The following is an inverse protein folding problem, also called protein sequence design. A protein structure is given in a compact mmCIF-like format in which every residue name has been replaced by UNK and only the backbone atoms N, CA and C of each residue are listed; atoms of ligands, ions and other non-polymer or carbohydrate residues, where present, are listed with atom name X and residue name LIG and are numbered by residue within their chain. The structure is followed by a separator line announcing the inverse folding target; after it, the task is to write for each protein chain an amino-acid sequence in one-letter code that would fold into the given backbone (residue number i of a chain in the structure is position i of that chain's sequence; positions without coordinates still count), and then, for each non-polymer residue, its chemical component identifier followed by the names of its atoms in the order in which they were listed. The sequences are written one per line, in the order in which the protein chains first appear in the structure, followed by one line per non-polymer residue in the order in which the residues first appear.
data_IF_584721719499
#
_entry.id   IF_584721719499
#
_cell.length_a   1.000
_cell.length_b   1.000
_cell.length_c   1.000
_cell.angle_alpha   90.00
_cell.angle_beta   90.00
_cell.angle_gamma   90.00
#
_symmetry.space_group_name_H-M   'P 1'
#
loop_
_entity.id
_entity.type
_entity.pdbx_description
1 polymer ?
#
# COMPACT_ATOMS: atom_id res chain seq x y z
N UNK A 1 -14.03 -39.54 -22.14
CA UNK A 1 -12.88 -38.79 -22.36
C UNK A 1 -13.23 -37.69 -23.01
N UNK A 2 -12.78 -36.37 -21.96
CA UNK A 2 -13.49 -35.12 -21.90
C UNK A 2 -12.86 -33.62 -20.83
N UNK A 3 -11.45 -33.80 -21.34
CA UNK A 3 -10.56 -32.81 -20.87
C UNK A 3 -10.83 -31.36 -21.57
N UNK A 4 -12.05 -30.65 -20.76
CA UNK A 4 -12.28 -29.69 -20.95
C UNK A 4 -11.11 -28.70 -20.21
N UNK A 5 -10.87 -27.73 -21.48
CA UNK A 5 -10.25 -26.50 -21.08
C UNK A 5 -9.52 -26.56 -19.94
N UNK A 6 -8.44 -26.70 -19.59
CA UNK A 6 -7.53 -26.29 -18.59
C UNK A 6 -7.67 -24.69 -19.37
N UNK A 7 -8.18 -23.76 -18.59
CA UNK A 7 -7.56 -22.55 -18.82
C UNK A 7 -6.22 -22.67 -18.65
N UNK A 8 -5.49 -22.01 -20.18
CA UNK A 8 -3.68 -21.63 -20.26
C UNK A 8 -3.60 -20.64 -19.00
N UNK A 9 -2.57 -20.75 -17.92
CA UNK A 9 -2.54 -19.29 -16.96
C UNK A 9 -2.11 -18.57 -18.04
N UNK A 10 -3.02 -17.33 -18.63
CA UNK A 10 -2.23 -16.26 -19.19
C UNK A 10 -1.49 -15.66 -18.99
N UNK A 11 -1.26 -15.39 -17.49
CA UNK A 11 0.47 -14.61 -16.71
C UNK A 11 1.45 -15.39 -17.00
N UNK A 12 1.31 -16.96 -17.49
CA UNK A 12 2.85 -17.70 -18.02
C UNK A 12 2.64 -18.17 -19.42
N UNK A 13 2.53 -17.87 -19.78
CA UNK A 13 2.06 -18.59 -21.51
C UNK A 13 1.75 -17.24 -22.57
N UNK A 14 0.63 -15.73 -21.90
CA UNK A 14 0.30 -15.28 -23.48
C UNK A 14 1.51 -14.31 -23.10
N UNK A 15 0.99 -12.88 -23.94
CA UNK A 15 1.58 -11.44 -24.22
C UNK A 15 1.62 -10.68 -23.17
N UNK A 16 2.96 -10.81 -22.49
CA UNK A 16 3.08 -10.02 -21.37
C UNK A 16 2.38 -8.52 -21.14
N UNK A 17 2.88 -7.85 -22.10
CA UNK A 17 2.49 -6.05 -21.68
C UNK A 17 0.80 -6.34 -21.66
N UNK A 18 0.01 -6.93 -22.52
CA UNK A 18 -1.63 -6.99 -22.04
C UNK A 18 -1.97 -7.78 -20.99
N UNK A 19 -1.07 -8.94 -20.50
CA UNK A 19 -1.88 -9.08 -19.49
C UNK A 19 -1.55 -8.04 -17.90
N UNK A 20 -0.43 -8.03 -18.32
CA UNK A 20 0.29 -6.51 -17.44
C UNK A 20 -0.43 -5.56 -17.12
N UNK A 21 -1.18 -4.58 -18.39
CA UNK A 21 -2.04 -3.76 -18.09
C UNK A 21 -3.47 -4.70 -17.93
N UNK A 22 -3.98 -5.28 -18.39
CA UNK A 22 -4.95 -6.25 -17.61
C UNK A 22 -4.92 -6.36 -16.10
N UNK A 23 -4.08 -6.50 -15.73
CA UNK A 23 -3.70 -7.21 -13.67
C UNK A 23 -3.79 -5.90 -13.42
N UNK A 24 -2.80 -4.62 -13.61
CA UNK A 24 -2.54 -3.15 -13.88
C UNK A 24 -3.77 -2.80 -13.22
N UNK A 25 -4.62 -2.09 -14.46
CA UNK A 25 -6.23 -1.39 -14.31
C UNK A 25 -6.71 -1.94 -13.50
N UNK A 26 -7.65 -2.59 -12.94
CA UNK A 26 -8.29 -3.55 -11.86
C UNK A 26 -7.35 -2.82 -10.43
N UNK A 27 -6.13 -2.68 -10.30
CA UNK A 27 -5.48 -2.68 -8.79
C UNK A 27 -5.67 -1.01 -9.08
N UNK A 28 -5.10 -0.09 -10.47
CA UNK A 28 -5.09 1.30 -10.28
C UNK A 28 -6.75 2.00 -9.79
N UNK A 29 -7.56 1.16 -10.35
CA UNK A 29 -8.61 1.52 -9.97
C UNK A 29 -9.21 0.81 -8.43
N UNK A 30 -8.82 -0.20 -8.01
CA UNK A 30 -8.89 -0.81 -6.70
C UNK A 30 -8.02 0.44 -5.57
N UNK A 31 -7.00 0.61 -5.72
CA UNK A 31 -6.24 1.90 -5.00
C UNK A 31 -6.81 2.92 -5.53
N UNK A 32 -7.77 3.75 -6.16
CA UNK A 32 -8.32 4.93 -6.62
C UNK A 32 -9.68 4.69 -5.66
N UNK A 33 -10.82 3.78 -5.58
CA UNK A 33 -11.88 4.04 -4.75
C UNK A 33 -11.18 3.42 -3.44
N UNK A 34 -9.94 3.11 -3.02
CA UNK A 34 -9.42 3.28 -1.57
C UNK A 34 -9.41 4.45 -0.89
N UNK A 35 -8.94 5.59 -2.27
CA UNK A 35 -8.20 6.83 -1.79
C UNK A 35 -9.67 7.65 -1.44
N UNK A 36 -10.77 7.22 -2.57
CA UNK A 36 -11.97 7.68 -2.54
C UNK A 36 -12.71 7.54 -1.46
N UNK A 37 -12.37 6.45 -0.98
CA UNK A 37 -13.78 6.45 0.27
C UNK A 37 -12.79 6.97 1.63
N UNK A 38 -11.76 7.37 1.63
CA UNK A 38 -10.62 7.55 2.55
C UNK A 38 -10.76 9.18 2.56
N UNK A 39 -11.27 9.56 0.98
CA UNK A 39 -11.38 10.88 1.35
C UNK A 39 -12.39 11.21 1.56
N UNK A 40 -13.51 10.54 0.69
CA UNK A 40 -15.06 11.05 1.13
C UNK A 40 -15.26 10.93 2.74
N UNK A 41 -15.22 10.10 3.55
CA UNK A 41 -14.98 9.63 5.11
C UNK A 41 -14.68 11.03 5.82
N UNK A 42 -13.14 11.87 5.39
CA UNK A 42 -12.42 12.59 5.84
C UNK A 42 -13.27 13.83 5.43
N UNK A 43 -14.18 14.16 4.58
CA UNK A 43 -15.06 14.99 3.99
C UNK A 43 -16.25 15.05 4.80
N UNK A 44 -17.14 14.31 5.18
CA UNK A 44 -18.12 13.92 6.06
C UNK A 44 -17.82 14.24 7.46
N UNK A 45 -16.83 14.18 7.74
CA UNK A 45 -16.20 14.00 9.06
C UNK A 45 -16.16 16.08 9.57
N UNK A 46 -15.50 16.51 8.44
CA UNK A 46 -15.38 17.39 8.27
C UNK A 46 -16.19 18.71 8.33
N UNK A 47 -17.25 18.42 7.39
CA UNK A 47 -18.58 19.01 7.57
C UNK A 47 -19.66 18.64 8.24
N UNK A 48 -20.02 17.78 8.64
CA UNK A 48 -20.64 17.53 9.59
C UNK A 48 -20.84 16.77 10.84
N UNK A 49 -19.70 16.81 11.46
CA UNK A 49 -19.33 16.85 13.15
C UNK A 49 -18.25 18.08 13.30
N UNK A 50 -17.70 18.26 12.45
CA UNK A 50 -16.62 19.90 12.73
C UNK A 50 -15.15 19.46 12.90
N UNK A 51 -14.29 20.11 13.03
CA UNK A 51 -12.95 20.61 13.17
C UNK A 51 -12.47 19.70 14.18
N UNK A 52 -13.05 19.40 15.04
CA UNK A 52 -12.24 19.06 16.25
C UNK A 52 -12.66 17.14 15.62
N UNK A 53 -13.73 16.89 15.26
CA UNK A 53 -13.61 15.10 14.93
C UNK A 53 -12.87 15.05 13.90
N UNK A 54 -12.79 15.64 13.07
CA UNK A 54 -11.97 16.01 12.15
C UNK A 54 -10.12 15.91 12.23
N UNK A 55 -10.14 16.22 13.45
CA UNK A 55 -8.48 16.45 14.13
C UNK A 55 -8.60 14.75 14.93
N UNK A 56 -9.64 14.48 15.34
CA UNK A 56 -9.67 12.86 16.16
C UNK A 56 -9.08 12.25 14.65
N UNK A 57 -9.74 12.11 13.89
CA UNK A 57 -9.74 10.89 13.15
C UNK A 57 -8.99 11.02 12.08
N UNK A 58 -8.35 12.56 11.84
CA UNK A 58 -6.99 12.47 10.98
C UNK A 58 -5.62 13.14 11.31
N UNK A 59 -5.48 13.07 12.58
CA UNK A 59 -4.06 13.28 13.09
C UNK A 59 -3.51 11.88 13.89
N UNK A 60 -3.45 12.16 14.93
CA UNK A 60 -2.55 10.94 15.43
C UNK A 60 -3.10 9.76 15.29
N UNK A 61 -4.97 9.15 15.45
CA UNK A 61 -5.07 8.13 15.12
C UNK A 61 -4.92 7.69 13.68
N UNK A 62 -4.93 8.43 12.74
CA UNK A 62 -4.74 7.83 11.31
C UNK A 62 -3.23 7.44 11.14
N UNK A 63 -2.60 8.40 11.45
CA UNK A 63 -0.59 7.46 11.42
C UNK A 63 -0.51 6.45 12.58
N UNK A 64 -1.49 6.12 13.54
CA UNK A 64 -1.22 4.85 13.82
C UNK A 64 -1.65 4.15 13.44
N UNK A 65 -3.07 3.96 12.72
CA UNK A 65 -3.52 2.88 11.92
C UNK A 65 -2.56 3.31 10.31
N UNK A 66 -2.20 3.91 10.20
CA UNK A 66 -0.97 3.64 8.80
C UNK A 66 -0.40 2.61 9.14
N UNK A 67 0.61 3.21 10.37
CA UNK A 67 1.96 2.32 10.55
C UNK A 67 1.18 0.86 10.84
N UNK A 68 -0.05 0.32 11.59
CA UNK A 68 -0.02 -0.95 11.72
C UNK A 68 -0.77 -1.31 10.18
N UNK A 69 -1.58 -0.79 9.87
CA UNK A 69 -2.31 -1.39 8.12
C UNK A 69 -1.09 -1.65 7.53
N UNK A 70 0.30 -0.80 7.31
CA UNK A 70 1.06 -0.67 6.32
C UNK A 70 2.10 -1.98 6.58
N UNK A 71 2.62 -1.86 7.66
CA UNK A 71 3.29 -3.75 7.97
C UNK A 71 2.33 -4.51 8.02
N UNK A 72 0.66 -4.76 8.10
CA UNK A 72 0.19 -5.83 7.85
C UNK A 72 0.20 -5.87 6.79
N UNK A 73 0.15 -4.95 5.31
CA UNK A 73 -0.10 -5.20 4.06
C UNK A 73 1.14 -5.91 3.65
N UNK A 74 2.26 -5.12 3.90
CA UNK A 74 3.73 -5.52 3.50
C UNK A 74 3.81 -7.51 4.37
N UNK A 75 3.28 -7.78 5.61
CA UNK A 75 2.86 -9.07 5.60
C UNK A 75 2.18 -9.90 4.61
N UNK A 76 1.27 -9.52 4.11
CA UNK A 76 0.09 -9.93 3.70
C UNK A 76 1.12 -9.43 1.50
N UNK A 77 1.98 -9.09 1.25
CA UNK A 77 2.60 -9.05 0.25
C UNK A 77 3.52 -10.81 0.44
N UNK A 78 3.98 -11.13 1.64
CA UNK A 78 4.87 -12.21 1.64
C UNK A 78 3.95 -13.21 1.47
N UNK A 79 2.74 -13.42 1.90
CA UNK A 79 1.92 -14.59 1.52
C UNK A 79 1.93 -14.54 0.04
N UNK A 80 1.35 -13.56 -0.91
CA UNK A 80 1.00 -13.37 -1.89
C UNK A 80 1.98 -14.03 -2.44
N UNK A 81 3.19 -13.38 -2.81
CA UNK A 81 4.77 -14.25 -3.07
C UNK A 81 4.81 -15.54 -3.05
N UNK A 82 4.61 -16.17 -2.25
CA UNK A 82 4.66 -17.44 -1.53
C UNK A 82 3.58 -18.08 -2.63
N UNK A 83 2.24 -17.57 -2.44
CA UNK A 83 0.61 -18.28 -2.91
C UNK A 83 1.67 -18.42 -4.70
N UNK A 84 1.69 -17.07 -5.44
CA UNK A 84 1.66 -17.03 -6.81
C UNK A 84 3.15 -17.72 -7.23
N UNK A 85 3.94 -17.99 -6.60
CA UNK A 85 5.10 -19.08 -6.32
C UNK A 85 4.60 -20.52 -6.60
N UNK A 86 3.45 -20.98 -5.67
CA UNK A 86 3.17 -22.27 -5.37
C UNK A 86 2.12 -22.44 -6.88
N UNK A 87 1.57 -21.50 -6.76
CA UNK A 87 0.35 -21.87 -8.34
C UNK A 87 0.99 -21.40 -9.26
N UNK A 88 2.44 -20.86 -9.62
CA UNK A 88 3.03 -21.14 -10.58
C UNK A 88 3.79 -22.62 -11.06
N UNK A 89 4.32 -22.79 -9.96
CA UNK A 89 4.66 -24.26 -9.77
C UNK A 89 3.54 -25.74 -10.13
N UNK A 90 2.35 -25.16 -10.10
CA UNK A 90 1.35 -26.21 -10.05
C UNK A 90 1.42 -26.71 -9.05
N UNK A 91 1.82 -26.94 -7.73
CA UNK A 91 1.68 -27.40 -6.61
C UNK A 91 0.47 -26.94 -5.55
N UNK A 92 -0.81 -27.48 -6.14
CA UNK A 92 -2.32 -27.48 -5.57
C UNK A 92 -2.01 -27.77 -3.84
N UNK A 93 -1.12 -29.00 -3.33
CA UNK A 93 -1.07 -29.21 -1.83
C UNK A 93 -0.56 -27.46 -1.36
N UNK A 94 0.82 -27.19 -1.38
CA UNK A 94 1.53 -25.97 -1.05
C UNK A 94 0.38 -24.64 -0.87
N UNK A 95 -0.22 -24.63 -2.28
CA UNK A 95 -0.99 -23.09 -2.54
C UNK A 95 -2.27 -23.45 -1.49
N UNK A 96 -3.33 -24.67 -1.27
CA UNK A 96 -3.90 -25.02 -0.31
C UNK A 96 -3.23 -24.54 1.29
N UNK A 97 -2.37 -25.01 1.47
CA UNK A 97 -1.87 -24.67 2.82
C UNK A 97 -1.43 -23.62 3.12
N UNK A 98 -0.56 -23.13 1.97
CA UNK A 98 -0.37 -20.96 1.72
C UNK A 98 -1.43 -20.41 2.11
N UNK A 99 -2.91 -20.78 1.56
CA UNK A 99 -4.01 -20.04 1.61
C UNK A 99 -4.24 -20.23 3.03
N UNK A 100 -4.38 -21.50 3.78
CA UNK A 100 -4.87 -21.70 5.07
C UNK A 100 -4.04 -20.99 6.29
N UNK A 101 -2.81 -20.87 5.73
CA UNK A 101 -2.04 -20.58 6.83
C UNK A 101 -1.86 -18.90 6.69
N UNK A 102 -2.08 -18.53 5.71
CA UNK A 102 -2.22 -17.31 5.46
C UNK A 102 -3.68 -16.46 6.33
N UNK A 103 -4.87 -16.98 6.22
CA UNK A 103 -5.66 -16.76 6.74
C UNK A 103 -5.85 -17.35 8.24
N UNK A 104 -5.07 -18.26 8.81
CA UNK A 104 -5.12 -18.43 10.39
C UNK A 104 -4.34 -17.09 10.96
N UNK A 105 -3.07 -16.81 10.22
CA UNK A 105 -2.47 -15.86 10.42
C UNK A 105 -3.13 -14.90 10.47
N UNK A 106 -3.80 -14.07 9.33
CA UNK A 106 -5.06 -13.09 9.25
C UNK A 106 -5.70 -12.48 10.58
N UNK A 107 -6.12 -13.98 11.40
CA UNK A 107 -7.06 -13.70 11.77
C UNK A 107 -6.32 -13.89 13.51
N UNK A 108 -5.55 -14.79 13.60
CA UNK A 108 -4.69 -14.62 14.69
C UNK A 108 -4.03 -13.19 14.96
N UNK A 109 -3.28 -13.08 14.21
CA UNK A 109 -2.64 -11.75 14.10
C UNK A 109 -3.65 -9.89 14.54
N UNK A 110 -4.83 -10.34 13.76
CA UNK A 110 -5.73 -9.33 14.20
C UNK A 110 -6.74 -9.38 15.18
N UNK A 111 -6.68 -10.48 15.96
CA UNK A 111 -7.11 -10.75 17.58
C UNK A 111 -6.10 -10.10 18.17
N UNK A 112 -4.79 -10.06 18.46
CA UNK A 112 -3.79 -9.83 18.85
C UNK A 112 -3.45 -8.55 18.78
N UNK A 113 -3.60 -7.62 17.50
CA UNK A 113 -3.28 -6.54 17.60
C UNK A 113 -4.72 -5.78 17.81
N UNK A 114 -5.91 -6.30 17.80
CA UNK A 114 -7.16 -6.02 18.87
C UNK A 114 -6.98 -6.05 20.09
N UNK A 115 -6.88 -6.85 20.39
CA UNK A 115 -6.65 -7.04 22.24
C UNK A 115 -5.72 -5.76 22.41
N UNK A 116 -4.24 -6.19 21.97
CA UNK A 116 -3.25 -4.88 22.01
C UNK A 116 -3.45 -3.43 22.11
N UNK A 117 -4.35 -2.95 20.78
CA UNK A 117 -5.08 -1.62 19.97
C UNK A 117 -5.80 -1.23 20.94
N UNK A 118 -7.01 -2.00 21.52
CA UNK A 118 -7.69 -1.54 22.20
C UNK A 118 -7.31 -1.05 23.73
N UNK A 119 -6.48 -2.18 24.72
CA UNK A 119 -5.89 -1.49 25.68
C UNK A 119 -4.43 -0.66 25.50
N UNK A 120 -4.08 -0.51 24.78
CA UNK A 120 -2.74 0.51 24.22
C UNK A 120 -3.41 1.90 23.57
N UNK A 121 -4.39 1.94 23.50
CA UNK A 121 -4.77 3.02 22.82
C UNK A 121 -4.36 4.15 23.67
N UNK A 122 -5.18 4.59 24.87
CA UNK A 122 -5.24 5.70 25.58
C UNK A 122 -3.19 6.20 25.53
N UNK A 123 -2.49 4.97 25.95
CA UNK A 123 -0.99 5.31 26.21
C UNK A 123 -0.73 5.67 24.88
N UNK A 124 -0.78 5.21 23.76
CA UNK A 124 -0.16 5.47 22.29
C UNK A 124 -0.49 6.93 22.19
N UNK A 125 -1.72 7.09 22.10
CA UNK A 125 -2.44 8.93 22.13
C UNK A 125 -1.76 9.59 23.22
N UNK A 126 -1.63 9.02 24.20
CA UNK A 126 -0.46 10.29 25.26
C UNK A 126 0.99 10.49 24.56
N UNK A 127 1.79 9.05 23.56
CA UNK A 127 2.83 9.64 23.71
C UNK A 127 2.66 10.45 22.30
N UNK A 128 1.98 10.18 21.89
CA UNK A 128 1.57 11.01 20.56
C UNK A 128 1.19 12.35 21.22
N UNK A 129 1.43 13.25 21.78
CA UNK A 129 0.76 14.49 22.84
C UNK A 129 -0.33 14.77 21.93
N UNK A 130 -1.57 13.69 21.81
CA UNK A 130 -2.55 13.97 21.41
C UNK A 130 -3.12 15.39 22.08
N UNK A 131 -3.83 16.80 21.37
CA UNK A 131 -4.70 17.42 22.59
C UNK A 131 -5.80 16.67 23.75
N UNK A 132 -6.21 17.22 24.77
CA UNK A 132 -6.73 16.71 25.69
C UNK A 132 -8.03 17.25 24.95
N UNK A 133 -8.32 18.17 23.87
CA UNK A 133 -9.83 18.38 23.68
C UNK A 133 -10.48 17.42 22.64
N UNK A 134 -9.01 16.34 22.20
CA UNK A 134 -9.27 15.75 20.79
C UNK A 134 -9.17 13.83 21.62
N UNK A 135 -9.07 14.28 22.49
CA UNK A 135 -8.35 12.65 23.28
C UNK A 135 -9.64 12.10 23.69
N UNK A 136 -10.36 12.37 23.91
CA UNK A 136 -11.71 11.41 24.14
C UNK A 136 -12.26 10.73 23.07
N UNK A 137 -12.87 11.49 21.95
CA UNK A 137 -13.09 11.13 20.42
C UNK A 137 -11.84 10.06 19.69
N UNK A 138 -10.62 10.93 20.10
CA UNK A 138 -9.38 9.88 19.45
C UNK A 138 -9.63 8.50 19.98
N UNK A 139 -9.67 8.14 21.27
CA UNK A 139 -9.62 7.41 22.25
C UNK A 139 -10.79 6.15 21.32
N UNK A 140 -12.08 6.95 21.19
CA UNK A 140 -13.56 6.06 20.87
C UNK A 140 -13.29 5.78 19.89
N UNK A 141 -13.03 6.70 18.52
CA UNK A 141 -12.36 6.16 16.95
C UNK A 141 -11.56 5.04 17.06
N UNK A 142 -10.32 4.95 17.52
CA UNK A 142 -9.17 4.16 17.57
C UNK A 142 -9.79 2.72 18.00
N UNK A 143 -10.49 2.99 19.12
CA UNK A 143 -10.54 1.36 20.15
C UNK A 143 -12.11 0.85 19.44
N UNK A 144 -12.94 1.34 18.36
CA UNK A 144 -14.14 0.93 17.21
C UNK A 144 -13.22 0.61 16.07
N UNK A 145 -12.00 0.56 15.57
CA UNK A 145 -11.40 0.87 14.62
C UNK A 145 -10.21 -0.44 15.14
N UNK A 146 -10.16 -0.47 16.47
CA UNK A 146 -9.28 -2.31 16.72
C UNK A 146 -9.97 -3.29 16.63
N UNK A 147 -11.13 -2.72 16.96
CA UNK A 147 -12.47 -3.90 16.75
C UNK A 147 -12.59 -4.55 15.25
N UNK A 148 -12.78 -3.16 14.51
CA UNK A 148 -12.57 -3.74 13.35
C UNK A 148 -11.92 -4.57 12.26
N UNK A 149 -10.06 -4.18 13.20
CA UNK A 149 -8.91 -4.62 12.14
C UNK A 149 -9.61 -6.13 11.82
N UNK A 150 -10.05 -6.89 12.19
CA UNK A 150 -10.12 -8.54 11.66
C UNK A 150 -10.78 -8.65 10.33
N UNK A 151 -11.79 -7.67 10.01
CA UNK A 151 -12.25 -7.32 8.69
C UNK A 151 -11.26 -6.73 7.87
N UNK A 152 -10.45 -5.81 8.46
CA UNK A 152 -9.06 -5.07 7.17
C UNK A 152 -8.64 -6.11 7.13
N UNK A 153 -7.96 -7.01 8.03
CA UNK A 153 -6.68 -7.59 7.56
C UNK A 153 -7.10 -9.21 6.74
N UNK A 154 -8.35 -9.58 7.12
CA UNK A 154 -9.15 -10.86 6.35
C UNK A 154 -9.39 -10.31 4.64
N UNK A 155 -9.74 -8.84 4.65
CA UNK A 155 -9.90 -8.55 3.25
C UNK A 155 -8.42 -8.02 2.56
N UNK A 156 -7.47 -7.61 2.92
CA UNK A 156 -6.41 -7.56 2.65
C UNK A 156 -6.25 -8.94 2.28
N UNK A 157 -5.97 -9.57 2.96
CA UNK A 157 -5.29 -11.11 2.78
C UNK A 157 -6.25 -11.63 1.97
N UNK A 158 -7.10 -11.80 1.73
CA UNK A 158 -8.11 -12.25 0.45
C UNK A 158 -7.76 -11.50 -0.81
N UNK A 159 -7.46 -10.72 -0.64
CA UNK A 159 -7.38 -9.55 -1.94
C UNK A 159 -6.15 -10.04 -2.34
N UNK A 160 -4.99 -9.73 -1.62
CA UNK A 160 -3.72 -10.63 -1.96
C UNK A 160 -3.53 -11.55 -2.60
N UNK A 161 -4.45 -12.72 -1.82
CA UNK A 161 -4.21 -13.82 -2.34
C UNK A 161 -5.19 -14.00 -3.79
N UNK A 162 -6.18 -13.38 -3.93
CA UNK A 162 -6.61 -13.40 -4.93
C UNK A 162 -5.84 -13.03 -6.42
N UNK A 163 -5.31 -11.81 -6.26
CA UNK A 163 -4.29 -11.23 -7.30
C UNK A 163 -3.06 -12.42 -7.47
N UNK A 164 -2.28 -13.03 -6.25
CA UNK A 164 -1.51 -13.85 -6.33
C UNK A 164 -1.85 -14.72 -7.42
N UNK A 165 -3.28 -15.44 -7.71
CA UNK A 165 -3.74 -16.10 -8.61
C UNK A 165 -3.83 -15.64 -9.94
N UNK A 166 -3.64 -14.10 -10.06
CA UNK A 166 -4.30 -13.67 -11.18
C UNK A 166 -5.46 -12.86 -11.53
N UNK A 167 -6.23 -12.96 -10.27
CA UNK A 167 -7.37 -12.35 -9.90
C UNK A 167 -7.32 -11.03 -9.56
N UNK A 168 -7.24 -9.92 -10.28
CA UNK A 168 -7.28 -8.53 -9.94
C UNK A 168 -8.92 -8.34 -9.97
N UNK A 169 -9.72 -8.51 -11.00
CA UNK A 169 -11.34 -7.74 -10.66
C UNK A 169 -12.34 -7.91 -9.85
N UNK A 170 -11.93 -9.52 -9.20
CA UNK A 170 -12.95 -9.22 -8.03
C UNK A 170 -12.52 -8.53 -6.63
N UNK A 171 -10.97 -8.30 -6.47
CA UNK A 171 -10.73 -7.84 -5.46
C UNK A 171 -11.14 -6.23 -5.65
N UNK A 172 -11.37 -5.56 -7.00
CA UNK A 172 -11.55 -4.19 -7.53
C UNK A 172 -13.12 -4.14 -6.96
N UNK A 173 -14.06 -4.92 -7.29
CA UNK A 173 -15.45 -4.81 -7.26
C UNK A 173 -16.22 -4.71 -5.87
N UNK A 174 -15.01 -5.47 -4.98
CA UNK A 174 -15.35 -5.46 -3.08
C UNK A 174 -15.03 -4.22 -3.03
N UNK A 175 -13.79 -3.35 -3.31
CA UNK A 175 -13.56 -2.49 -2.83
C UNK A 175 -14.59 -1.20 -3.18
N UNK A 176 -15.23 -1.31 -4.48
CA UNK A 176 -16.15 -0.66 -5.47
C UNK A 176 -17.37 -0.33 -4.94
N UNK A 177 -18.22 -1.95 -4.22
CA UNK A 177 -19.15 -1.88 -3.25
C UNK A 177 -18.90 -1.41 -1.87
N UNK A 178 -17.24 -2.05 -1.40
CA UNK A 178 -17.08 -1.34 -0.12
C UNK A 178 -17.33 0.28 -0.05
N UNK A 179 -16.80 0.89 -0.96
CA UNK A 179 -16.82 2.17 -1.20
C UNK A 179 -18.42 3.30 -0.84
N UNK A 180 -19.64 2.46 -2.02
CA UNK A 180 -20.40 2.46 -1.99
C UNK A 180 -20.98 2.78 -0.66
N UNK A 181 -21.07 1.23 0.04
CA UNK A 181 -21.84 0.77 1.52
C UNK A 181 -21.26 1.80 2.53
N UNK A 182 -19.69 2.11 2.18
CA UNK A 182 -19.42 3.37 3.15
C UNK A 182 -19.77 4.46 2.93
N UNK A 183 -19.68 5.02 1.68
CA UNK A 183 -20.81 6.40 1.83
C UNK A 183 -22.41 6.55 2.07
N UNK A 184 -22.72 5.44 2.18
CA UNK A 184 -24.26 5.70 2.54
C UNK A 184 -24.21 4.94 3.86
N UNK A 185 -23.76 4.14 4.44
CA UNK A 185 -23.38 4.19 6.11
C UNK A 185 -23.05 5.55 6.52
N UNK A 186 -22.14 6.45 5.81
CA UNK A 186 -21.68 7.82 6.70
C UNK A 186 -23.01 8.65 6.66
N UNK A 187 -23.77 8.50 5.20
CA UNK A 187 -24.84 9.48 5.61
C UNK A 187 -25.64 9.03 6.71
N UNK A 188 -26.02 7.91 6.31
CA UNK A 188 -27.03 7.69 7.39
C UNK A 188 -26.65 7.50 8.99
N UNK A 189 -25.12 7.48 9.43
CA UNK A 189 -25.15 7.19 10.94
C UNK A 189 -24.72 8.70 11.19
N UNK A 190 -23.94 9.16 10.30
CA UNK A 190 -23.34 11.15 10.37
C UNK A 190 -24.45 11.77 9.97
N UNK A 191 -25.42 11.82 9.49
CA UNK A 191 -26.17 12.97 8.75
C UNK A 191 -27.30 12.66 9.48
N UNK A 192 -27.76 11.52 9.22
CA UNK A 192 -29.05 11.17 9.85
C UNK A 192 -29.25 10.93 11.47
N UNK A 193 -28.79 10.23 12.08
CA UNK A 193 -28.44 9.47 13.60
C UNK A 193 -28.06 10.34 14.55
N UNK A 194 -27.04 11.66 13.55
CA UNK A 194 -25.83 12.14 14.15
C UNK A 194 -25.08 11.91 14.91
N UNK A 195 -24.79 10.68 15.10
CA UNK A 195 -23.64 9.57 15.63
C UNK A 195 -22.02 10.04 16.09
N UNK A 196 -22.14 11.26 14.98
CA UNK A 196 -20.10 12.12 15.09
C UNK A 196 -19.45 11.10 14.71
N UNK A 197 -18.27 11.27 15.42
CA UNK A 197 -17.28 10.14 14.93
C UNK A 197 -17.11 8.73 14.99
N UNK A 198 -18.46 8.67 16.13
CA UNK A 198 -18.78 6.88 16.17
C UNK A 198 -19.57 6.55 14.76
N UNK A 199 -20.47 7.56 14.39
CA UNK A 199 -21.06 6.96 13.09
C UNK A 199 -20.11 6.53 12.33
N UNK A 200 -19.15 7.93 11.62
CA UNK A 200 -18.08 7.31 10.76
C UNK A 200 -17.31 6.09 11.24
N UNK A 201 -16.93 5.63 12.29
CA UNK A 201 -16.36 4.73 12.52
C UNK A 201 -16.94 2.98 12.72
N UNK A 202 -18.13 3.06 12.88
CA UNK A 202 -19.20 2.24 12.39
C UNK A 202 -19.63 1.67 10.82
N UNK A 203 -19.26 3.22 10.23
CA UNK A 203 -19.47 2.67 8.59
C UNK A 203 -18.33 2.17 7.89
N UNK A 204 -17.04 2.36 8.30
CA UNK A 204 -16.32 2.20 8.30
C UNK A 204 -15.94 0.50 8.38
N UNK A 205 -16.11 0.34 9.79
CA UNK A 205 -16.34 -0.77 10.27
C UNK A 205 -17.24 -1.96 9.44
N UNK A 206 -18.32 -1.68 9.64
CA UNK A 206 -19.84 -2.27 8.89
C UNK A 206 -19.14 -2.46 7.14
N UNK A 207 -18.58 -1.21 6.50
CA UNK A 207 -18.45 -1.48 4.99
C UNK A 207 -17.01 -2.67 4.57
N UNK A 208 -16.42 -2.88 6.06
CA UNK A 208 -14.85 -3.48 5.82
C UNK A 208 -15.39 -4.91 6.14
N UNK A 209 -16.65 -4.99 7.06
CA UNK A 209 -16.82 -6.71 7.13
C UNK A 209 -17.54 -6.97 6.11
N UNK A 210 -18.39 -6.06 5.45
CA UNK A 210 -19.19 -6.69 3.97
C UNK A 210 -17.77 -6.86 3.11
N UNK A 211 -17.02 -6.09 2.89
CA UNK A 211 -15.47 -6.75 2.30
C UNK A 211 -15.11 -8.12 2.51
N UNK A 212 -14.26 -8.13 3.88
CA UNK A 212 -13.79 -9.38 4.72
C UNK A 212 -14.90 -10.21 4.03
N UNK A 213 -16.19 -10.67 4.32
CA UNK A 213 -17.29 -11.86 3.59
C UNK A 213 -17.37 -12.18 2.61
N UNK A 214 -17.32 -10.86 1.19
CA UNK A 214 -17.35 -10.83 -0.12
C UNK A 214 -16.04 -12.10 -0.42
N UNK A 215 -15.11 -11.54 -0.15
CA UNK A 215 -13.81 -12.00 -0.48
C UNK A 215 -13.42 -13.62 0.54
N UNK A 216 -13.93 -13.31 1.58
CA UNK A 216 -13.83 -15.05 1.81
C UNK A 216 -14.90 -15.83 1.18
N UNK A 217 -16.24 -15.59 0.98
CA UNK A 217 -17.26 -16.33 0.14
C UNK A 217 -16.73 -16.45 -0.81
N UNK A 218 -16.24 -15.86 -1.82
CA UNK A 218 -15.71 -15.79 -3.26
C UNK A 218 -14.27 -17.25 -3.07
N UNK A 219 -13.71 -16.89 -1.73
CA UNK A 219 -12.52 -17.84 -1.46
C UNK A 219 -13.10 -19.63 -1.23
N UNK A 220 -14.15 -19.30 -0.87
CA UNK A 220 -15.18 -20.72 -0.23
C UNK A 220 -15.66 -21.28 -1.70
N UNK A 221 -16.25 -20.59 -2.48
CA UNK A 221 -16.92 -20.83 -3.65
C UNK A 221 -15.89 -21.24 -4.90
N UNK A 222 -14.96 -21.06 -4.69
CA UNK A 222 -13.82 -21.27 -5.64
C UNK A 222 -13.67 -22.47 -5.77
N UNK A 223 -13.59 -22.85 -7.42
CA UNK A 223 -13.47 -24.38 -7.30
C UNK A 223 -11.98 -24.78 -7.55
N UNK A 224 -11.68 -25.56 -7.43
CA UNK A 224 -10.23 -26.39 -7.50
C UNK A 224 -8.96 -26.09 -6.27
N UNK A 225 -8.15 -25.58 -6.92
CA UNK A 225 -6.83 -25.03 -5.88
C UNK A 225 -7.10 -23.96 -4.80
N UNK A 226 -7.77 -22.94 -5.11
CA UNK A 226 -8.29 -22.03 -4.09
C UNK A 226 -9.08 -22.02 -3.06
N UNK A 227 -9.84 -23.38 -3.03
CA UNK A 227 -10.94 -23.32 -1.97
C UNK A 227 -10.45 -23.54 -0.73
N UNK A 228 -11.10 -22.25 0.37
CA UNK A 228 -10.73 -22.32 1.37
C UNK A 228 -11.95 -22.91 2.54
N UNK A 229 -11.61 -24.16 2.88
CA UNK A 229 -12.22 -24.75 4.09
C UNK A 229 -11.81 -23.92 5.69
N UNK A 230 -13.13 -23.18 5.88
CA UNK A 230 -13.08 -22.90 7.16
C UNK A 230 -12.23 -24.09 8.30
N UNK A 231 -12.91 -25.35 8.11
CA UNK A 231 -12.67 -26.11 9.38
C UNK A 231 -11.41 -26.83 9.11
N UNK A 232 -10.11 -26.06 7.81
CA UNK A 232 -8.93 -26.48 7.96
C UNK A 232 -7.71 -25.30 7.73
N UNK A 233 -8.77 -24.46 8.45
CA UNK A 233 -7.61 -23.15 8.79
C UNK A 233 -6.62 -23.41 10.25
N UNK A 234 -5.47 -23.75 9.71
CA UNK A 234 -4.37 -23.97 10.46
C UNK A 234 -3.54 -23.61 10.09
N UNK A 235 -2.31 -23.61 10.87
CA UNK A 235 -0.99 -22.92 10.80
C UNK A 235 -0.26 -24.39 10.03
N UNK A 236 0.58 -24.08 9.00
CA UNK A 236 2.02 -25.20 8.71
C UNK A 236 2.99 -24.56 8.56
N UNK A 237 4.09 -24.69 9.50
CA UNK A 237 5.02 -24.08 9.95
C UNK A 237 6.25 -23.97 8.93
N UNK A 238 6.49 -24.87 7.61
CA UNK A 238 7.04 -24.92 6.49
C UNK A 238 6.64 -23.82 5.79
N UNK A 239 5.18 -23.12 5.48
CA UNK A 239 4.70 -22.47 4.48
C UNK A 239 4.49 -21.26 5.38
N UNK A 240 3.98 -21.23 6.75
CA UNK A 240 4.82 -19.95 7.69
C UNK A 240 5.66 -19.44 7.73
N UNK A 241 7.10 -20.28 7.99
CA UNK A 241 8.51 -19.62 8.23
C UNK A 241 8.60 -18.96 6.36
N UNK A 242 8.36 -19.51 5.62
CA UNK A 242 8.32 -19.13 4.27
C UNK A 242 7.78 -17.91 3.64
N UNK A 243 6.33 -17.38 4.28
CA UNK A 243 5.40 -16.23 4.14
C UNK A 243 6.46 -15.51 4.85
N UNK A 244 6.50 -15.28 5.95
CA UNK A 244 7.27 -14.87 7.37
C UNK A 244 8.49 -14.28 6.98
N UNK A 245 9.34 -15.19 6.83
CA UNK A 245 10.75 -14.21 5.82
C UNK A 245 10.51 -13.67 4.58
N UNK A 246 9.50 -13.83 4.24
CA UNK A 246 9.02 -12.76 2.55
C UNK A 246 8.87 -11.07 3.18
N UNK A 247 7.11 -11.29 4.66
CA UNK A 247 6.31 -10.59 4.49
C UNK A 247 7.02 -9.68 6.06
N UNK A 248 7.50 -10.21 6.71
CA UNK A 248 8.00 -9.49 7.53
C UNK A 248 8.86 -8.21 7.02
N UNK A 249 10.08 -8.68 6.31
CA UNK A 249 10.83 -7.76 5.71
C UNK A 249 10.10 -6.58 5.15
N UNK A 250 9.27 -6.87 4.18
CA UNK A 250 8.37 -6.13 3.88
C UNK A 250 7.47 -5.03 4.75
N UNK A 251 6.69 -5.55 5.58
CA UNK A 251 6.70 -5.04 6.74
C UNK A 251 7.40 -3.95 7.78
N UNK A 252 8.65 -4.11 7.50
CA UNK A 252 9.48 -3.56 7.99
C UNK A 252 9.69 -1.89 7.09
N UNK A 253 9.62 -2.21 5.83
CA UNK A 253 10.23 -1.98 4.70
C UNK A 253 8.90 -0.61 5.08
N UNK A 254 7.35 -0.99 4.57
CA UNK A 254 6.39 -0.17 5.24
C UNK A 254 6.42 0.86 6.60
N UNK A 255 6.71 0.58 7.96
CA UNK A 255 6.96 1.26 8.91
C UNK A 255 8.18 1.80 8.81
N UNK A 256 9.32 1.59 7.55
CA UNK A 256 10.26 2.85 7.98
C UNK A 256 9.66 3.93 6.81
N UNK A 257 8.97 3.94 6.14
CA UNK A 257 8.89 4.60 5.16
C UNK A 257 7.58 5.67 5.81
N UNK A 258 6.57 5.01 6.43
CA UNK A 258 5.91 5.78 7.37
C UNK A 258 6.83 6.71 8.23
N UNK A 259 8.01 6.32 9.28
CA UNK A 259 8.91 6.98 10.31
C UNK A 259 9.04 8.09 9.04
N UNK A 260 9.90 7.65 7.65
CA UNK A 260 10.66 8.94 7.47
C UNK A 260 9.66 10.08 6.73
N UNK A 261 8.14 9.14 6.25
CA UNK A 261 7.26 10.92 5.91
C UNK A 261 7.13 11.48 7.42
N UNK A 262 6.93 10.98 8.68
CA UNK A 262 6.35 12.12 9.68
C UNK A 262 8.15 12.67 9.72
N UNK A 263 8.94 12.22 9.86
CA UNK A 263 10.12 12.95 9.91
C UNK A 263 9.99 14.41 9.19
N UNK A 264 9.85 14.04 7.70
CA UNK A 264 9.98 15.16 6.98
C UNK A 264 8.97 16.03 7.07
N UNK A 265 7.59 15.75 7.28
CA UNK A 265 6.56 16.54 7.85
C UNK A 265 6.65 17.14 8.50
N UNK A 266 7.28 17.14 9.85
CA UNK A 266 8.12 17.71 11.11
C UNK A 266 8.75 18.65 10.66
N UNK A 267 9.98 18.06 10.43
CA UNK A 267 10.57 19.42 9.52
C UNK A 267 10.20 20.43 8.47
N UNK A 268 8.99 19.74 7.64
CA UNK A 268 8.75 21.17 6.63
C UNK A 268 7.48 22.14 7.80
N UNK A 269 7.27 21.70 9.29
CA UNK A 269 6.09 22.00 9.55
C UNK A 269 7.00 23.59 10.55
N UNK A 270 8.47 23.22 10.78
CA UNK A 270 9.19 24.47 11.05
C UNK A 270 9.67 25.48 10.11
N UNK A 271 9.09 25.56 9.08
CA UNK A 271 9.55 26.25 7.94
C UNK A 271 7.44 27.58 7.89
N UNK A 272 6.65 27.33 9.11
CA UNK A 272 5.85 28.19 8.70
C UNK A 272 4.40 26.96 8.33
N UNK A 273 3.38 27.66 8.27
CA UNK A 273 1.66 27.41 8.31
C UNK A 273 1.87 27.06 6.72
N UNK A 274 2.11 28.17 5.88
CA UNK A 274 2.09 28.15 4.43
C UNK A 274 2.39 26.67 3.51
N UNK A 275 4.12 26.78 4.14
CA UNK A 275 4.92 25.45 3.48
C UNK A 275 3.76 24.33 4.28
N UNK A 276 3.34 23.90 4.99
CA UNK A 276 2.68 22.87 5.51
C UNK A 276 1.57 22.70 4.85
N UNK A 277 0.78 23.25 4.82
CA UNK A 277 -0.37 23.70 3.61
C UNK A 277 0.33 23.20 2.08
N UNK A 278 1.21 23.88 1.83
CA UNK A 278 1.55 23.47 0.71
C UNK A 278 1.92 21.83 0.24
N UNK A 279 2.44 21.88 1.44
CA UNK A 279 2.96 20.09 1.37
C UNK A 279 2.13 19.11 1.44
N UNK A 280 0.85 19.51 2.02
CA UNK A 280 -0.72 18.84 2.14
C UNK A 280 -1.11 18.82 0.93
N UNK A 281 -1.00 19.77 0.26
CA UNK A 281 -1.87 19.74 -0.93
C UNK A 281 -1.24 18.52 -1.96
N UNK A 282 0.13 19.30 -2.21
CA UNK A 282 1.14 18.25 -2.77
C UNK A 282 1.20 17.17 -2.31
N UNK A 283 1.13 16.55 -1.07
CA UNK A 283 0.80 14.93 -1.19
C UNK A 283 -0.34 14.31 -1.89
N UNK A 284 -1.99 15.37 -1.54
CA UNK A 284 -2.29 14.49 -2.17
C UNK A 284 -2.44 14.05 -4.14
N UNK A 285 -2.02 15.26 -4.36
CA UNK A 285 -1.17 14.99 -6.06
C UNK A 285 -0.39 13.87 -6.11
N UNK A 286 0.86 13.97 -4.69
CA UNK A 286 1.69 12.90 -5.07
C UNK A 286 1.39 11.23 -5.17
N UNK A 287 -0.22 11.19 -3.98
CA UNK A 287 -0.60 10.15 -4.16
C UNK A 287 -1.20 9.41 -5.92
N UNK A 288 -1.12 10.46 -6.20
CA UNK A 288 -1.34 9.56 -7.71
C UNK A 288 -0.76 9.22 -8.26
N UNK A 289 0.44 9.25 -8.15
CA UNK A 289 1.82 8.82 -8.71
C UNK A 289 2.20 7.40 -8.01
N UNK A 290 2.38 7.61 -6.28
CA UNK A 290 2.31 6.49 -5.57
C UNK A 290 1.48 5.20 -6.17
N UNK A 291 -0.02 5.96 -6.27
CA UNK A 291 -1.22 4.55 -6.82
C UNK A 291 -0.37 3.66 -7.85
N UNK A 292 0.06 4.77 -8.86
CA UNK A 292 0.42 4.03 -10.26
C UNK A 292 1.19 3.48 -10.03
N UNK A 293 2.71 3.63 -9.36
CA UNK A 293 3.98 2.88 -9.10
C UNK A 293 3.44 1.65 -7.94
N UNK A 294 2.61 1.98 -7.45
CA UNK A 294 2.46 0.82 -6.49
C UNK A 294 1.36 -0.88 -7.14
N UNK A 295 0.72 -0.23 -8.03
CA UNK A 295 -0.19 -0.87 -8.88
C UNK A 295 1.21 -1.41 -9.95
N UNK A 296 1.77 -1.12 -10.52
CA UNK A 296 3.04 -1.81 -11.17
C UNK A 296 3.73 -2.50 -10.51
N UNK A 297 4.05 -2.11 -9.63
CA UNK A 297 5.03 -3.06 -7.62
C UNK A 297 4.40 -4.39 -7.47
N UNK A 298 2.77 -4.12 -7.39
CA UNK A 298 2.14 -5.23 -7.14
C UNK A 298 1.78 -6.48 -8.42
N UNK A 299 1.70 -5.56 -9.71
CA UNK A 299 1.80 -6.56 -10.92
C UNK A 299 2.89 -7.41 -11.00
N UNK A 300 4.09 -6.43 -11.19
CA UNK A 300 5.41 -7.49 -11.95
C UNK A 300 5.82 -8.60 -10.58
N UNK A 301 5.47 -8.18 -8.87
CA UNK A 301 5.56 -9.25 -8.03
C UNK A 301 4.74 -10.56 -7.93
N UNK A 302 3.23 -10.01 -8.84
CA UNK A 302 2.66 -11.27 -9.45
C UNK A 302 3.37 -12.27 -10.21
N UNK A 303 3.63 -11.19 -10.94
CA UNK A 303 3.92 -11.78 -12.57
C UNK A 303 5.48 -12.58 -12.87
N UNK A 304 6.34 -11.88 -11.56
CA UNK A 304 7.90 -12.52 -11.35
C UNK A 304 7.35 -13.88 -10.42
N UNK A 305 6.67 -13.72 -9.54
CA UNK A 305 5.99 -15.04 -8.31
C UNK A 305 5.44 -16.08 -9.65
N UNK A 306 5.09 -16.21 -10.43
CA UNK A 306 4.08 -16.76 -11.01
C UNK A 306 5.29 -17.65 -12.01
N UNK A 307 5.90 -17.07 -12.90
CA UNK A 307 7.08 -17.31 -13.41
C UNK A 307 8.39 -18.31 -12.88
N UNK A 308 8.55 -17.77 -11.47
CA UNK A 308 9.61 -18.37 -10.71
C UNK A 308 9.35 -19.38 -10.09
N UNK A 309 7.53 -20.02 -9.66
CA UNK A 309 7.50 -20.77 -9.34
C UNK A 309 7.25 -22.16 -10.85
N UNK A 310 7.02 -21.22 -11.86
CA UNK A 310 7.06 -22.22 -13.22
C UNK A 310 8.39 -22.67 -13.62
N UNK A 311 9.55 -22.51 -13.42
CA UNK A 311 10.81 -22.28 -13.58
C UNK A 311 11.27 -21.69 -15.14
N UNK A 312 9.97 -20.70 -15.83
CA UNK A 312 9.98 -20.19 -17.11
C UNK A 312 10.79 -18.63 -16.70
N UNK A 313 12.30 -19.21 -15.97
CA UNK A 313 13.41 -18.13 -16.01
C UNK A 313 13.25 -16.52 -16.92
N UNK A 314 13.22 -16.88 -18.27
CA UNK A 314 13.47 -16.27 -19.42
C UNK A 314 12.35 -14.87 -19.17
N UNK A 315 11.01 -15.59 -19.10
CA UNK A 315 10.07 -14.88 -18.90
C UNK A 315 9.69 -13.82 -17.50
N UNK A 316 10.78 -14.27 -16.93
CA UNK A 316 11.25 -13.13 -15.46
C UNK A 316 10.99 -11.93 -15.97
N UNK A 317 12.59 -12.08 -16.93
CA UNK A 317 13.38 -11.06 -17.15
C UNK A 317 12.47 -10.27 -18.36
N UNK A 318 11.82 -10.80 -19.05
CA UNK A 318 11.03 -10.55 -19.84
C UNK A 318 9.85 -9.10 -19.58
N UNK A 319 9.21 -9.81 -18.51
CA UNK A 319 8.14 -9.48 -17.30
C UNK A 319 8.88 -8.27 -16.56
N UNK A 320 10.00 -8.05 -16.23
CA UNK A 320 10.50 -6.97 -15.73
C UNK A 320 10.90 -6.14 -16.93
N UNK A 321 11.26 -6.33 -18.16
CA UNK A 321 12.00 -5.24 -19.03
C UNK A 321 10.44 -4.67 -19.55
N UNK A 322 9.84 -5.23 -19.53
CA UNK A 322 8.45 -4.68 -19.97
C UNK A 322 7.56 -4.38 -18.88
N UNK A 323 7.34 -5.12 -17.95
CA UNK A 323 6.77 -3.51 -17.20
C UNK A 323 7.65 -1.98 -16.93
N UNK A 324 8.80 -2.51 -17.01
CA UNK A 324 9.95 -1.38 -16.51
C UNK A 324 9.53 -0.23 -17.74
N UNK A 325 9.71 -0.87 -19.11
CA UNK A 325 9.01 0.01 -20.46
C UNK A 325 7.65 0.84 -19.62
N UNK A 326 7.36 0.21 -19.54
CA UNK A 326 5.22 0.50 -19.70
C UNK A 326 5.20 1.62 -18.23
N UNK A 327 5.76 1.40 -17.12
CA UNK A 327 5.80 2.03 -15.81
C UNK A 327 6.57 3.40 -16.11
N UNK A 328 8.04 3.13 -16.95
CA UNK A 328 8.40 4.29 -17.18
C UNK A 328 7.86 5.07 -18.30
N UNK A 329 7.14 4.83 -19.35
CA UNK A 329 6.25 5.80 -20.16
C UNK A 329 4.80 5.92 -19.61
N UNK A 330 4.26 5.78 -18.81
CA UNK A 330 3.23 5.91 -18.13
C UNK A 330 3.79 7.06 -17.23
N UNK A 331 4.33 6.60 -16.22
CA UNK A 331 5.36 7.50 -15.17
C UNK A 331 5.72 9.15 -15.59
N UNK A 332 6.49 8.99 -16.94
CA UNK A 332 6.84 9.77 -17.85
C UNK A 332 5.85 10.93 -18.48
N UNK A 333 4.54 10.25 -18.54
CA UNK A 333 3.42 10.65 -19.19
C UNK A 333 3.02 12.09 -17.79
N UNK A 334 2.46 11.11 -16.70
CA UNK A 334 1.90 11.22 -15.55
C UNK A 334 2.98 12.68 -14.83
N UNK A 335 4.07 12.69 -14.81
CA UNK A 335 5.33 13.76 -14.59
C UNK A 335 5.11 14.77 -15.73
N UNK A 336 5.35 14.65 -16.35
CA UNK A 336 4.61 15.61 -17.56
C UNK A 336 3.53 16.76 -17.50
N UNK A 337 2.53 15.87 -16.70
CA UNK A 337 1.35 16.16 -16.89
C UNK A 337 0.89 17.11 -15.52
N UNK A 338 1.51 16.26 -14.77
CA UNK A 338 2.01 17.28 -12.90
C UNK A 338 2.27 18.22 -13.19
N UNK A 339 3.17 18.66 -13.44
CA UNK A 339 4.39 19.88 -14.12
C UNK A 339 3.96 20.84 -14.84
N UNK A 340 2.79 20.48 -15.92
CA UNK A 340 2.39 21.35 -16.24
C UNK A 340 0.77 21.29 -16.38
N UNK A 341 0.08 20.96 -15.15
CA UNK A 341 -0.90 21.21 -15.04
C UNK A 341 -0.89 21.63 -13.03
N UNK A 342 0.44 21.83 -12.85
CA UNK A 342 0.92 22.45 -11.46
C UNK A 342 -0.19 23.69 -10.76
N UNK A 343 0.02 24.65 -11.20
CA UNK A 343 -0.83 25.80 -10.90
C UNK A 343 -2.10 25.63 -10.88
N UNK A 344 -3.17 24.96 -12.14
CA UNK A 344 -4.69 24.73 -12.06
C UNK A 344 -4.61 23.89 -11.33
N UNK A 345 -3.99 22.76 -11.01
CA UNK A 345 -4.19 21.67 -9.65
C UNK A 345 -4.11 21.95 -8.28
N UNK A 346 -3.10 22.90 -8.15
CA UNK A 346 -3.07 23.70 -6.50
C UNK A 346 -4.28 24.88 -6.44
N UNK A 347 -4.56 25.01 -7.31
CA UNK A 347 -5.69 26.29 -7.30
C UNK A 347 -7.16 25.89 -7.09
N UNK A 348 -7.05 24.04 -7.70
CA UNK A 348 -8.30 23.18 -7.34
C UNK A 348 -8.93 23.33 -5.59
N UNK A 349 -7.48 23.13 -5.20
CA UNK A 349 -7.42 22.85 -3.23
C UNK A 349 -6.67 24.39 -2.34
N UNK A 350 -6.42 25.22 -3.09
CA UNK A 350 -6.11 26.68 -2.18
C UNK A 350 -6.30 27.98 -3.22
N UNK A 351 -6.57 28.64 -2.99
CA UNK A 351 -6.63 30.68 -3.56
C UNK A 351 -5.71 31.26 -2.86
N UNK A 352 -4.87 30.53 -1.92
CA UNK A 352 -3.70 31.11 -1.47
C UNK A 352 -2.27 31.37 -2.19
N UNK A 353 -2.43 32.59 -2.89
CA UNK A 353 -0.93 32.89 -3.70
C UNK A 353 0.22 32.02 -3.33
N UNK A 354 0.43 32.39 -1.94
CA UNK A 354 1.90 32.19 -1.37
C UNK A 354 1.91 30.21 -1.16
N UNK A 355 1.19 29.76 -0.78
CA UNK A 355 0.53 28.55 -0.70
C UNK A 355 0.83 27.76 -2.20
N UNK A 356 0.35 28.44 -3.12
CA UNK A 356 0.47 28.06 -4.71
C UNK A 356 1.71 28.10 -5.22
N UNK A 357 2.31 29.13 -4.62
CA UNK A 357 3.97 29.65 -5.37
C UNK A 357 4.65 28.35 -4.63
N UNK A 358 4.41 28.14 -3.70
CA UNK A 358 5.53 27.14 -2.33
C UNK A 358 5.61 25.82 -3.03
N UNK A 359 4.20 25.33 -3.33
CA UNK A 359 3.76 24.31 -3.34
C UNK A 359 4.07 23.79 -5.45
N UNK A 360 3.67 24.85 -5.78
CA UNK A 360 4.52 24.69 -7.28
C UNK A 360 6.00 24.52 -7.54
N UNK A 361 6.51 25.24 -6.63
CA UNK A 361 8.19 25.24 -6.22
C UNK A 361 8.77 23.93 -6.25
N UNK A 362 8.12 23.40 -5.01
CA UNK A 362 8.37 21.86 -4.63
C UNK A 362 7.84 21.05 -5.51
N UNK A 363 6.50 21.10 -6.04
CA UNK A 363 6.68 20.00 -7.31
C UNK A 363 7.03 20.17 -8.29
N UNK A 364 7.60 21.25 -8.92
CA UNK A 364 9.25 21.11 -10.01
C UNK A 364 10.26 20.72 -9.49
N UNK A 365 10.55 20.62 -8.47
CA UNK A 365 11.79 20.14 -7.47
C UNK A 365 11.31 18.61 -7.54
N UNK A 366 10.70 17.86 -6.98
CA UNK A 366 10.16 16.74 -6.84
C UNK A 366 9.91 15.85 -7.95
N UNK A 367 9.40 16.19 -8.79
CA UNK A 367 8.22 15.20 -9.25
C UNK A 367 8.96 14.75 -10.56
N UNK A 368 10.01 15.64 -11.53
CA UNK A 368 10.91 15.19 -12.47
C UNK A 368 11.50 13.75 -11.93
N UNK A 369 12.05 13.25 -10.81
CA UNK A 369 12.88 12.27 -10.42
C UNK A 369 11.79 11.17 -9.95
N UNK A 370 10.37 11.43 -9.70
CA UNK A 370 9.66 10.30 -9.71
C UNK A 370 10.06 8.89 -10.81
N UNK A 371 10.53 9.53 -12.04
CA UNK A 371 11.05 8.39 -13.21
C UNK A 371 12.21 7.52 -12.57
N UNK A 372 13.43 7.85 -11.91
CA UNK A 372 14.59 7.26 -11.11
C UNK A 372 13.27 6.28 -10.32
N UNK A 373 12.31 6.59 -9.23
CA UNK A 373 11.83 6.08 -8.46
C UNK A 373 10.47 4.50 -9.12
N UNK A 374 10.69 4.62 -10.26
CA UNK A 374 10.48 3.10 -10.93
C UNK A 374 11.52 2.08 -11.49
N UNK A 375 12.52 2.44 -11.12
CA UNK A 375 13.11 1.18 -10.74
C UNK A 375 13.27 0.63 -10.13
N UNK A 376 13.24 1.77 -8.67
CA UNK A 376 13.33 0.88 -7.38
C UNK A 376 12.02 -0.11 -6.83
N UNK A 377 10.98 0.64 -7.32
CA UNK A 377 9.46 -0.44 -7.08
C UNK A 377 9.43 -1.49 -8.20
N UNK A 378 10.13 -1.49 -9.09
CA UNK A 378 9.93 -2.71 -10.45
C UNK A 378 11.13 -4.15 -10.07
N UNK A 379 12.26 -3.19 -9.88
CA UNK A 379 13.80 -3.77 -9.50
C UNK A 379 13.03 -4.55 -8.39
N UNK A 380 12.71 -3.68 -7.13
CA UNK A 380 12.10 -4.77 -5.68
C UNK A 380 11.20 -5.55 -6.20
N UNK A 381 10.13 -5.23 -6.53
CA UNK A 381 8.93 -6.23 -6.68
C UNK A 381 9.46 -7.62 -7.41
N UNK A 382 10.36 -7.18 -8.62
CA UNK A 382 10.53 -8.25 -9.13
C UNK A 382 11.66 -9.22 -8.21
N UNK A 383 12.29 -8.85 -7.42
CA UNK A 383 12.84 -9.48 -6.38
C UNK A 383 12.26 -10.11 -5.17
N UNK A 384 11.50 -9.37 -5.02
CA UNK A 384 10.19 -9.89 -4.38
C UNK A 384 9.51 -10.85 -4.25
N UNK A 385 9.21 -10.74 -5.76
CA UNK A 385 8.62 -12.19 -6.75
C UNK A 385 9.08 -13.65 -6.67
N UNK A 386 10.74 -13.05 -6.95
CA UNK A 386 11.65 -14.56 -7.00
C UNK A 386 12.27 -15.00 -5.32
N UNK A 387 11.36 -14.17 -4.11
CA UNK A 387 11.57 -14.64 -2.71
C UNK A 387 12.75 -13.68 -1.92
N UNK A 388 13.52 -13.05 -2.77
CA UNK A 388 14.63 -12.43 -2.20
C UNK A 388 13.98 -11.37 -2.01
N UNK A 389 14.21 -10.94 -0.38
CA UNK A 389 13.56 -10.00 0.30
C UNK A 389 14.81 -8.78 1.02
N UNK A 390 15.68 -9.47 1.67
CA UNK A 390 16.34 -9.13 2.81
C UNK A 390 17.78 -8.23 2.08
N UNK A 391 17.59 -8.60 1.03
CA UNK A 391 18.86 -7.02 0.25
C UNK A 391 17.60 -6.31 -0.37
N UNK A 392 16.52 -6.21 -0.93
CA UNK A 392 15.64 -4.98 -0.91
C UNK A 392 15.33 -4.63 0.19
N UNK A 393 15.07 -4.96 1.12
CA UNK A 393 14.58 -4.33 2.23
C UNK A 393 15.57 -3.81 2.88
N UNK A 394 17.41 -3.93 3.03
CA UNK A 394 18.57 -3.32 3.51
C UNK A 394 18.91 -2.20 2.10
N UNK A 395 18.71 -2.54 1.05
CA UNK A 395 18.45 -0.94 0.43
C UNK A 395 18.05 -0.16 0.20
N UNK A 396 16.35 -0.14 0.68
CA UNK A 396 15.37 0.35 0.60
C UNK A 396 15.69 1.02 1.82
N UNK A 397 15.81 0.45 3.28
CA UNK A 397 16.45 0.99 4.29
C UNK A 397 17.70 1.91 4.41
N UNK A 398 18.67 1.39 4.23
CA UNK A 398 19.66 2.15 4.16
C UNK A 398 19.73 3.73 3.18
N UNK A 399 19.30 3.27 2.34
CA UNK A 399 19.16 3.92 0.81
C UNK A 399 18.19 5.05 0.58
N UNK A 400 16.59 4.23 1.27
CA UNK A 400 15.32 5.59 0.53
C UNK A 400 15.76 6.07 2.54
N UNK A 401 15.51 5.41 3.23
CA UNK A 401 15.36 5.68 4.87
C UNK A 401 16.70 6.74 5.05
N UNK A 402 17.40 5.85 5.94
CA UNK A 402 18.43 6.54 6.78
C UNK A 402 19.50 7.08 5.82
N UNK A 403 19.79 7.17 4.55
CA UNK A 403 20.01 8.30 3.95
C UNK A 403 19.57 9.59 3.96
N UNK A 404 17.89 9.30 4.16
CA UNK A 404 16.90 10.58 4.03
C UNK A 404 17.30 11.06 5.35
N UNK A 405 17.48 10.64 6.55
CA UNK A 405 16.91 10.64 7.79
C UNK A 405 18.78 11.43 7.97
N UNK A 406 19.59 10.89 7.64
CA UNK A 406 20.89 11.58 7.71
C UNK A 406 21.30 12.87 7.04
N UNK A 407 20.61 13.26 5.38
CA UNK A 407 20.30 13.85 5.20
C UNK A 407 19.74 15.22 6.08
N UNK A 408 18.72 14.78 6.02
CA UNK A 408 17.76 16.23 6.83
C UNK A 408 18.53 16.99 7.96
N UNK A 409 18.78 15.43 8.85
CA UNK A 409 19.54 15.98 10.28
C UNK A 409 21.20 17.04 9.85
N UNK A 410 21.34 16.21 9.23
CA UNK A 410 22.82 17.08 8.56
C UNK A 410 22.75 18.61 7.72
N UNK A 411 21.93 18.46 6.52
CA UNK A 411 21.29 19.76 5.48
C UNK A 411 21.19 20.62 6.06
N UNK A 412 19.94 20.47 7.09
CA UNK A 412 19.29 21.46 7.71
C UNK A 412 19.56 22.13 9.10
N UNK A 413 21.20 21.67 9.37
CA UNK A 413 21.88 22.30 10.27
C UNK A 413 22.75 23.26 9.10
N UNK A 414 23.16 23.21 8.41
CA UNK A 414 24.44 23.53 7.45
C UNK A 414 23.30 25.19 7.06
N UNK A 415 22.34 24.29 6.29
CA UNK A 415 21.10 25.52 5.58
C UNK A 415 19.89 25.22 5.29
N UNK A 416 19.03 25.61 6.80
CA UNK A 416 17.77 25.24 6.45
C UNK A 416 16.79 26.18 5.75
N UNK A 417 16.56 25.59 4.29
CA UNK A 417 15.81 25.55 3.37
C UNK A 417 14.66 24.67 2.97
N UNK A 418 13.75 24.82 2.07
CA UNK A 418 12.55 23.79 2.10
C UNK A 418 13.54 23.05 0.24
N UNK A 419 14.22 24.02 -0.36
CA UNK A 419 14.86 23.07 -1.38
C UNK A 419 15.74 21.95 -0.79
N UNK A 420 16.36 22.12 0.21
CA UNK A 420 17.54 21.37 0.37
C UNK A 420 16.87 20.14 1.48
N UNK A 421 15.65 19.92 2.27
CA UNK A 421 14.71 18.91 2.30
C UNK A 421 14.48 18.54 1.24
N UNK A 422 14.06 18.86 -0.14
CA UNK A 422 13.39 18.16 -0.94
C UNK A 422 14.52 17.44 -1.96
N UNK A 423 15.59 18.07 -2.15
CA UNK A 423 16.66 17.46 -2.77
C UNK A 423 16.99 16.24 -2.00
N UNK A 424 17.01 15.90 -0.66
CA UNK A 424 16.92 14.54 0.08
C UNK A 424 16.41 13.77 -0.86
N UNK A 425 14.89 13.47 -1.62
CA UNK A 425 14.43 12.91 -2.10
C UNK A 425 14.96 12.04 -3.64
N UNK A 426 15.82 12.84 -4.71
CA UNK A 426 16.30 12.77 -5.79
C UNK A 426 17.67 12.25 -4.90
N UNK A 427 18.73 12.63 -4.12
CA UNK A 427 19.48 12.31 -4.00
C UNK A 427 19.34 10.67 -3.27
N UNK A 428 18.63 10.53 -2.37
CA UNK A 428 18.47 9.07 -1.86
C UNK A 428 17.78 8.04 -3.13
N UNK A 429 16.97 8.70 -4.37
CA UNK A 429 16.43 7.62 -5.28
C UNK A 429 17.57 7.46 -6.07
N UNK A 430 18.27 8.35 -6.56
CA UNK A 430 19.46 8.15 -7.50
C UNK A 430 20.00 6.99 -6.96
N UNK A 431 20.85 7.28 -5.33
CA UNK A 431 22.21 6.45 -4.95
C UNK A 431 21.25 4.66 -5.00
N UNK A 432 20.02 4.55 -4.46
CA UNK A 432 19.13 3.23 -4.02
C UNK A 432 18.48 2.67 -5.65
N UNK A 433 18.76 3.69 -6.46
CA UNK A 433 18.14 2.83 -7.77
C UNK A 433 19.49 2.21 -8.90
N UNK A 434 20.55 2.77 -8.50
CA UNK A 434 21.51 2.51 -8.86
C UNK A 434 22.34 1.15 -8.31
N UNK A 435 21.68 0.69 -6.81
CA UNK A 435 22.04 -0.22 -6.04
C UNK A 435 21.18 -0.91 -6.61
N UNK A 436 19.97 -0.78 -7.12
CA UNK A 436 19.36 -1.95 -7.16
C UNK A 436 19.40 -2.38 -8.38
N UNK A 437 19.93 -1.71 -9.26
CA UNK A 437 20.53 -2.22 -10.85
C UNK A 437 21.24 -2.62 -10.94
N UNK A 438 22.86 -2.66 -10.13
CA UNK A 438 23.19 -3.62 -10.21
C UNK A 438 23.06 -4.62 -9.06
N UNK A 439 22.06 -4.94 -8.10
CA UNK A 439 21.87 -6.21 -7.29
C UNK A 439 20.77 -6.75 -8.47
N UNK A 440 20.05 -6.61 -9.11
CA UNK A 440 19.50 -7.42 -9.67
C UNK A 440 19.67 -7.48 -10.88
N UNK A 441 20.90 -7.38 -11.78
CA UNK A 441 21.72 -7.87 -12.82
C UNK A 441 22.66 -9.10 -11.64
N UNK A 442 23.50 -8.48 -10.76
CA UNK A 442 24.06 -9.61 -9.62
C UNK A 442 23.26 -11.00 -9.90
N UNK A 443 22.11 -10.69 -9.24
CA UNK A 443 21.25 -11.92 -8.76
C UNK A 443 20.85 -12.95 -9.98
N UNK A 444 19.99 -11.89 -10.95
CA UNK A 444 20.09 -12.60 -12.26
C UNK A 444 20.86 -13.50 -12.80
N UNK A 445 22.04 -12.78 -12.54
CA UNK A 445 23.32 -13.71 -13.39
C UNK A 445 23.64 -15.06 -12.36
N UNK A 446 23.84 -14.88 -11.20
CA UNK A 446 23.58 -15.94 -9.93
C UNK A 446 22.73 -16.95 -10.06
N UNK A 447 21.61 -16.98 -10.67
CA UNK A 447 20.44 -17.67 -10.78
C UNK A 447 20.71 -18.81 -11.95
N UNK A 448 21.80 -18.33 -12.99
CA UNK A 448 21.91 -19.39 -14.35
C UNK A 448 20.86 -18.70 -15.36
N UNK A 449 19.79 -17.76 -14.69
CA UNK A 449 19.08 -17.88 -15.89
C UNK A 449 20.10 -17.14 -16.84
#
# INVERSE_FOLDING_TARGET
MGRGNQNTNQITEGVIWRQLLLFFFPIVFGTFFQQLYNTIDTVIVGHFVGKEALASVGGSTAQIIGLIVGFFTGLSSGASVIIAQFYGAQDERSVRQSLHTAYAFSTLGSIVISVLGIALTPSMLAWMHTPEEIMADSVLYLRIYFAGILFVFIYNMGSSVLRSIGDSKNPLYYLIICCFINIVLDVVFVVFFHMGVLGVALATFLSQAFSALLVTHKLMKSEGILRLYIRQIRFHGSVMKSQLRIGVPAGIQSVMYSITNVIIQAALNGFGTDTAAAWSVFGKLDAVFWMVSSAFGISITTFVGQNYGARRHDRIRKSTRVCLGIDFLVSAVLVVFLIAARVPLFRLFTSDAEVIRIGTEMLLLITPWYIIFVFIEILSGSLRGIGDVIIPMILTMCGVCLLRILWIVGALRIQPTIPVIIFSYPVTWIITSILFIFYYFYRIKKMKI
#
